data_IF_403034659026
#
_entry.id   IF_403034659026
#
_cell.length_a   1.000
_cell.length_b   1.000
_cell.length_c   1.000
_cell.angle_alpha   90.00
_cell.angle_beta   90.00
_cell.angle_gamma   90.00
#
_symmetry.space_group_name_H-M   'P 1'
#
loop_
_entity.id
_entity.type
_entity.pdbx_description
1 polymer ?
#
# COMPACT_ATOMS: atom_id res chain seq x y z
N UNK A 1 27.78 6.76 5.54
CA UNK A 1 26.80 6.01 5.67
C UNK A 1 27.30 4.33 6.08
N UNK A 2 26.91 3.59 7.05
CA UNK A 2 27.32 1.90 7.14
C UNK A 2 26.29 1.25 7.11
N UNK A 3 25.74 0.28 6.14
CA UNK A 3 25.00 -0.64 6.03
C UNK A 3 24.91 -1.56 6.84
N UNK A 4 24.03 -2.02 7.63
CA UNK A 4 23.69 -3.03 8.31
C UNK A 4 23.35 -4.64 7.72
N UNK A 5 22.54 -5.41 8.98
CA UNK A 5 21.64 -6.55 8.05
C UNK A 5 21.05 -6.25 6.92
N UNK A 6 20.79 -7.66 6.46
CA UNK A 6 19.98 -7.57 5.09
C UNK A 6 18.22 -7.58 5.89
N UNK A 7 17.38 -6.62 5.56
CA UNK A 7 15.53 -6.82 6.35
C UNK A 7 14.94 -6.71 4.97
N UNK A 8 15.18 -6.96 4.20
CA UNK A 8 14.09 -7.83 3.01
C UNK A 8 15.08 -7.89 1.97
N UNK A 9 14.86 -9.00 0.68
CA UNK A 9 14.96 -8.79 -0.43
C UNK A 9 14.05 -9.61 -1.29
N UNK A 10 13.76 -8.17 -2.47
CA UNK A 10 12.74 -8.59 -3.53
C UNK A 10 13.05 -8.82 -5.10
N UNK A 11 12.55 -8.91 -6.14
CA UNK A 11 12.69 -8.35 -7.48
C UNK A 11 13.62 -7.06 -8.00
N UNK A 12 12.85 -6.22 -6.79
CA UNK A 12 13.65 -4.85 -7.56
C UNK A 12 14.86 -4.95 -7.00
N UNK A 13 15.16 -5.72 -5.39
CA UNK A 13 16.26 -4.63 -4.79
C UNK A 13 16.60 -5.70 -3.43
N UNK A 14 17.31 -4.91 -2.98
CA UNK A 14 18.13 -5.51 -1.28
C UNK A 14 17.85 -4.15 -0.63
N UNK A 15 17.04 -4.79 0.88
CA UNK A 15 16.54 -3.39 1.36
C UNK A 15 17.90 -3.66 2.77
N UNK A 16 18.79 -2.72 3.41
CA UNK A 16 19.70 -2.71 4.27
C UNK A 16 19.66 -2.14 5.19
N UNK A 17 19.32 -2.39 6.85
CA UNK A 17 19.41 -1.83 8.06
C UNK A 17 20.64 -0.32 7.09
N UNK A 18 20.64 0.67 8.20
CA UNK A 18 21.73 1.59 8.02
C UNK A 18 21.44 2.58 9.23
N UNK A 19 22.79 3.11 9.59
CA UNK A 19 22.72 4.92 10.25
C UNK A 19 22.98 5.95 9.05
N UNK A 20 22.89 6.94 9.31
CA UNK A 20 22.82 8.11 8.92
C UNK A 20 23.88 8.75 10.51
N UNK A 21 24.64 9.93 10.00
CA UNK A 21 25.12 10.82 10.47
C UNK A 21 24.21 11.21 12.13
N UNK A 22 25.32 10.88 12.92
CA UNK A 22 23.55 11.44 14.27
C UNK A 22 23.17 10.30 14.36
N UNK A 23 23.54 8.87 14.34
CA UNK A 23 22.95 7.52 14.47
C UNK A 23 21.16 7.26 14.06
N UNK A 24 20.75 8.35 13.44
CA UNK A 24 19.51 8.12 13.09
C UNK A 24 19.59 6.61 12.07
N UNK A 25 17.98 5.61 12.89
CA UNK A 25 18.37 4.47 12.00
C UNK A 25 17.11 4.65 10.38
N UNK A 26 17.87 4.00 9.77
CA UNK A 26 17.41 4.34 8.58
C UNK A 26 17.63 2.58 7.82
N UNK A 27 16.81 2.40 6.36
CA UNK A 27 16.49 1.44 5.59
C UNK A 27 16.98 2.04 3.97
N UNK A 28 17.96 0.90 3.93
CA UNK A 28 17.86 1.51 2.16
C UNK A 28 17.90 0.27 1.23
N UNK A 29 17.08 0.55 0.63
CA UNK A 29 17.07 -0.13 -0.78
C UNK A 29 18.44 -0.08 -1.84
N UNK A 30 18.53 -1.27 -1.64
CA UNK A 30 19.91 -1.16 -3.29
C UNK A 30 19.17 -1.93 -4.51
N UNK A 31 19.15 -1.03 -5.24
CA UNK A 31 18.09 -1.59 -6.90
C UNK A 31 19.51 -3.16 -7.25
N UNK A 32 19.02 -3.76 -7.84
CA UNK A 32 19.64 -4.80 -8.69
C UNK A 32 19.67 -4.24 -10.03
N UNK A 33 20.76 -4.59 -10.45
CA UNK A 33 21.06 -3.98 -12.18
C UNK A 33 20.94 -3.01 -12.53
N UNK A 34 20.53 -3.06 -13.79
CA UNK A 34 19.53 -2.02 -15.08
C UNK A 34 18.60 -2.13 -15.00
N UNK A 35 18.06 -3.62 -15.82
CA UNK A 35 16.80 -3.56 -15.74
C UNK A 35 16.37 -4.85 -14.22
N UNK A 36 14.79 -4.40 -14.02
CA UNK A 36 13.89 -5.33 -13.22
C UNK A 36 13.08 -6.38 -13.75
N UNK A 37 12.54 -6.99 -13.41
CA UNK A 37 11.31 -7.95 -13.74
C UNK A 37 10.13 -6.90 -13.67
N UNK A 38 10.20 -5.90 -13.01
CA UNK A 38 9.06 -4.44 -12.24
C UNK A 38 9.63 -3.35 -13.32
N UNK A 39 10.78 -3.21 -13.93
CA UNK A 39 11.07 -2.07 -14.59
C UNK A 39 12.28 -1.17 -14.87
N UNK A 40 12.54 -0.38 -14.88
CA UNK A 40 13.90 0.70 -14.38
C UNK A 40 13.98 0.76 -13.18
N UNK A 41 15.16 0.77 -12.56
CA UNK A 41 14.98 1.28 -10.85
C UNK A 41 14.92 2.84 -11.22
N UNK A 42 15.61 3.46 -11.97
CA UNK A 42 15.02 5.05 -12.24
C UNK A 42 13.36 5.14 -12.14
N UNK A 43 13.16 4.58 -13.22
CA UNK A 43 11.33 4.87 -12.72
C UNK A 43 10.55 4.41 -11.55
N UNK A 44 10.99 3.05 -10.62
CA UNK A 44 10.52 3.36 -9.35
C UNK A 44 10.98 4.79 -8.05
N UNK A 45 12.17 4.94 -8.60
CA UNK A 45 12.61 6.01 -7.89
C UNK A 45 12.12 7.53 -8.04
N UNK A 46 11.71 7.80 -9.47
CA UNK A 46 10.97 8.55 -9.92
C UNK A 46 10.18 8.52 -9.16
N UNK A 47 9.01 7.64 -9.75
CA UNK A 47 7.62 7.56 -8.72
C UNK A 47 7.75 7.98 -7.08
N UNK A 48 8.40 7.03 -6.82
CA UNK A 48 8.23 7.13 -5.26
C UNK A 48 9.03 8.84 -4.53
N UNK A 49 9.54 9.32 -5.65
CA UNK A 49 10.15 10.48 -5.26
C UNK A 49 8.88 11.53 -5.17
N UNK A 50 8.30 11.58 -6.55
CA UNK A 50 7.44 12.40 -6.67
C UNK A 50 6.02 12.01 -6.08
N UNK A 51 5.82 10.74 -5.47
CA UNK A 51 4.72 10.54 -4.20
C UNK A 51 4.46 11.26 -3.26
N UNK A 52 6.08 12.00 -2.95
CA UNK A 52 6.30 12.93 -1.59
C UNK A 52 5.39 11.99 -0.66
N UNK A 53 5.37 13.36 0.53
CA UNK A 53 5.35 12.75 2.18
C UNK A 53 3.67 12.77 1.81
N UNK A 54 2.86 10.84 2.56
CA UNK A 54 2.05 10.88 3.23
C UNK A 54 2.06 9.93 4.17
N UNK A 55 1.33 10.06 5.58
CA UNK A 55 0.93 8.84 6.25
C UNK A 55 1.12 7.49 6.21
N UNK A 56 0.35 7.17 5.30
CA UNK A 56 0.23 5.93 4.57
C UNK A 56 1.66 5.26 3.80
N UNK A 57 2.36 6.06 3.47
CA UNK A 57 3.41 5.79 2.86
C UNK A 57 4.72 5.91 3.43
N UNK A 58 5.88 4.79 3.44
CA UNK A 58 7.29 4.66 4.63
C UNK A 58 8.10 6.15 3.56
N UNK A 59 8.33 7.07 4.59
CA UNK A 59 8.69 8.21 4.07
C UNK A 59 9.96 8.03 3.48
N UNK A 60 10.29 8.76 2.64
CA UNK A 60 11.38 8.32 1.40
C UNK A 60 12.53 9.72 2.09
N UNK A 61 13.95 9.47 2.41
CA UNK A 61 14.82 10.46 2.87
C UNK A 61 15.79 10.98 2.06
N UNK A 62 15.61 9.96 0.83
CA UNK A 62 16.03 10.56 -0.63
C UNK A 62 17.20 9.25 -1.56
N UNK A 63 17.78 9.79 -2.01
CA UNK A 63 18.48 9.03 -3.14
C UNK A 63 19.92 9.02 -2.86
N UNK A 64 20.78 7.52 -3.42
CA UNK A 64 22.25 7.70 -2.93
C UNK A 64 22.69 7.93 -4.69
N UNK A 65 23.56 9.15 -4.58
CA UNK A 65 24.01 9.45 -5.85
C UNK A 65 25.38 8.97 -6.40
N UNK A 66 26.32 8.53 -5.10
CA UNK A 66 27.81 8.44 -5.27
C UNK A 66 27.66 6.53 -4.57
N UNK A 67 26.77 6.06 -4.82
CA UNK A 67 27.47 4.63 -4.20
C UNK A 67 28.78 3.94 -4.72
N UNK A 68 29.78 3.54 -4.46
CA UNK A 68 31.14 3.02 -5.17
C UNK A 68 30.73 1.62 -6.08
N UNK A 69 29.58 1.33 -6.01
CA UNK A 69 29.45 0.31 -6.96
C UNK A 69 28.63 0.34 -8.23
N UNK A 70 28.16 1.90 -8.25
CA UNK A 70 27.58 2.61 -9.18
C UNK A 70 26.28 2.33 -9.24
N UNK A 71 25.45 1.50 -8.12
CA UNK A 71 24.18 0.78 -8.04
C UNK A 71 23.29 1.79 -7.42
N UNK A 72 21.93 2.38 -7.87
CA UNK A 72 21.58 3.42 -7.51
C UNK A 72 20.59 3.20 -5.89
N UNK A 73 20.17 3.66 -5.45
CA UNK A 73 19.73 3.44 -4.12
C UNK A 73 18.77 4.29 -3.31
N UNK A 74 17.49 4.01 -2.56
CA UNK A 74 17.07 4.68 -1.85
C UNK A 74 17.04 4.64 -0.41
N UNK A 75 17.14 5.99 0.19
CA UNK A 75 17.11 5.90 1.69
C UNK A 75 15.96 6.11 2.26
N UNK A 76 15.28 5.53 3.33
CA UNK A 76 14.24 5.64 3.70
C UNK A 76 13.73 5.23 5.47
N UNK A 77 12.78 5.56 5.70
CA UNK A 77 12.74 5.30 7.28
C UNK A 77 12.68 3.86 7.85
N UNK A 78 13.37 3.99 8.57
CA UNK A 78 13.58 2.55 9.37
C UNK A 78 11.75 2.19 9.70
N UNK A 79 11.12 1.07 9.01
CA UNK A 79 9.84 0.33 9.85
C UNK A 79 9.58 0.08 11.02
N UNK A 80 8.79 0.43 11.53
CA UNK A 80 8.62 -0.06 13.04
C UNK A 80 8.11 -1.53 13.04
N UNK A 81 9.21 -2.42 13.71
CA UNK A 81 9.14 -3.72 13.66
C UNK A 81 7.65 -4.74 14.04
N UNK A 82 6.50 -3.53 14.59
CA UNK A 82 5.44 -4.05 14.69
C UNK A 82 4.67 -4.31 13.32
N UNK A 83 4.72 -3.17 12.55
CA UNK A 83 4.20 -3.39 10.97
C UNK A 83 4.99 -4.67 10.09
N UNK A 84 4.09 -5.57 9.93
CA UNK A 84 4.29 -6.74 9.16
C UNK A 84 3.50 -6.90 8.03
N UNK A 85 3.63 -7.65 7.12
CA UNK A 85 3.08 -7.75 5.72
C UNK A 85 2.13 -8.46 5.63
N UNK A 86 1.02 -7.69 5.27
CA UNK A 86 -0.37 -8.26 5.14
C UNK A 86 -0.95 -9.60 4.99
N UNK A 87 -0.03 -10.08 3.65
CA UNK A 87 -0.53 -11.39 3.07
C UNK A 87 0.62 -11.44 2.45
N UNK A 88 1.27 -12.83 1.85
CA UNK A 88 2.06 -13.56 0.88
C UNK A 88 1.80 -13.13 -0.51
N UNK A 89 2.64 -13.04 -1.27
CA UNK A 89 1.90 -13.29 -3.09
C UNK A 89 1.05 -14.04 -3.08
N UNK A 90 -0.20 -14.22 -4.26
CA UNK A 90 -0.52 -15.22 -4.94
C UNK A 90 0.10 -16.12 -5.56
N UNK A 91 -0.38 -17.89 -5.05
CA UNK A 91 0.02 -18.79 -5.64
C UNK A 91 0.22 -19.89 -6.48
N UNK A 92 0.32 -20.99 -7.11
CA UNK A 92 -0.50 -21.76 -7.91
C UNK A 92 -1.61 -22.32 -7.62
N UNK A 93 -1.93 -22.54 -6.11
CA UNK A 93 -2.91 -22.83 -5.30
C UNK A 93 -3.93 -22.02 -5.21
N UNK A 94 -3.22 -20.84 -4.93
CA UNK A 94 -4.42 -19.48 -4.75
C UNK A 94 -4.69 -18.63 -6.06
N UNK A 95 -4.15 -19.03 -6.99
CA UNK A 95 -4.06 -18.71 -8.55
C UNK A 95 -3.94 -17.47 -8.34
N UNK A 96 -4.75 -15.89 -8.05
CA UNK A 96 -4.77 -14.64 -8.02
C UNK A 96 -5.40 -14.20 -6.57
N UNK A 97 -5.17 -15.03 -5.29
CA UNK A 97 -5.86 -14.22 -4.51
C UNK A 97 -4.02 -14.41 -3.62
N UNK A 98 -4.16 -13.17 -2.95
CA UNK A 98 -2.97 -13.18 -1.92
C UNK A 98 -3.26 -14.25 -0.89
N UNK A 99 -2.04 -14.84 0.02
CA UNK A 99 -1.54 -15.64 0.80
C UNK A 99 -1.28 -14.90 2.66
N UNK A 100 -2.41 -15.25 3.07
CA UNK A 100 -2.68 -14.85 4.39
C UNK A 100 -2.58 -15.73 6.01
N UNK A 101 -1.36 -15.83 6.23
CA UNK A 101 -1.27 -16.31 7.30
C UNK A 101 -2.69 -17.07 8.02
N UNK A 102 -2.00 -18.76 8.29
CA UNK A 102 -3.44 -18.79 8.98
C UNK A 102 -4.06 -18.48 9.91
N UNK A 103 -5.25 -18.30 10.34
CA UNK A 103 -6.32 -18.22 11.50
C UNK A 103 -5.94 -16.48 11.24
N UNK A 104 -5.25 -15.93 10.34
CA UNK A 104 -5.52 -14.49 10.24
C UNK A 104 -6.42 -13.66 10.45
N UNK A 105 -6.47 -13.20 11.66
CA UNK A 105 -8.10 -11.51 11.71
C UNK A 105 -7.71 -10.67 12.13
N UNK A 106 -8.75 -9.83 12.14
CA UNK A 106 -8.89 -7.89 12.05
C UNK A 106 -9.94 -8.40 12.66
N UNK A 107 -10.15 -7.41 14.29
CA UNK A 107 -11.16 -6.12 13.72
C UNK A 107 -12.15 -5.52 13.16
N UNK A 108 -13.27 -5.62 12.80
CA UNK A 108 -13.85 -4.59 12.10
C UNK A 108 -13.32 -3.39 11.69
N UNK A 109 -12.95 -2.63 12.81
CA UNK A 109 -12.69 -1.67 13.32
C UNK A 109 -11.12 -1.44 13.18
N UNK A 110 -10.00 -2.47 13.27
CA UNK A 110 -8.83 -2.10 12.34
C UNK A 110 -8.53 -2.42 10.89
N UNK A 111 -9.38 -3.32 10.08
CA UNK A 111 -10.02 -3.56 9.24
C UNK A 111 -10.23 -2.60 8.24
N UNK A 112 -11.27 -1.71 8.43
CA UNK A 112 -11.23 0.05 8.11
C UNK A 112 -10.39 0.92 8.24
N UNK A 113 -9.92 0.82 9.54
CA UNK A 113 -8.80 1.79 9.54
C UNK A 113 -7.35 1.39 8.39
N UNK A 114 -7.31 0.39 7.95
CA UNK A 114 -6.27 -0.04 7.20
C UNK A 114 -6.78 0.09 5.85
N UNK A 115 -8.14 -0.05 5.11
CA UNK A 115 -8.64 0.54 4.18
C UNK A 115 -8.83 1.90 3.98
N UNK A 116 -8.88 2.59 4.85
CA UNK A 116 -9.10 3.74 5.18
C UNK A 116 -7.34 4.45 4.37
N UNK A 117 -6.64 4.22 5.25
CA UNK A 117 -5.23 4.17 5.02
C UNK A 117 -4.68 4.10 3.44
N UNK A 118 -5.09 3.13 3.07
CA UNK A 118 -4.95 2.84 1.69
C UNK A 118 -5.08 3.49 0.88
N UNK A 119 -6.67 3.53 0.60
CA UNK A 119 -7.70 4.49 0.07
C UNK A 119 -7.09 5.96 -0.15
N UNK A 120 -7.08 6.63 1.31
CA UNK A 120 -5.89 8.13 1.48
C UNK A 120 -4.80 7.90 0.25
N UNK A 121 -3.96 7.10 0.33
CA UNK A 121 -2.72 6.81 -0.48
C UNK A 121 -2.86 6.42 -1.60
N UNK A 122 -4.03 5.80 -2.42
CA UNK A 122 -4.90 5.92 -3.40
C UNK A 122 -5.23 7.40 -3.92
N UNK A 123 -5.57 8.12 -3.48
CA UNK A 123 -6.59 9.11 -3.65
C UNK A 123 -5.33 10.39 -3.62
N UNK A 124 -3.96 10.31 -2.93
CA UNK A 124 -2.80 11.32 -3.07
C UNK A 124 -2.16 10.87 -4.45
N UNK A 125 -1.95 9.50 -4.67
CA UNK A 125 -1.14 9.78 -5.66
C UNK A 125 -1.60 9.53 -6.74
N UNK A 126 -3.13 9.18 -7.11
CA UNK A 126 -3.84 9.77 -7.92
C UNK A 126 -4.05 11.48 -8.84
N UNK A 127 -4.30 12.24 -7.43
CA UNK A 127 -4.10 13.44 -7.44
C UNK A 127 -2.86 13.78 -8.10
N UNK A 128 -1.58 12.91 -7.97
CA UNK A 128 -0.29 13.71 -8.77
C UNK A 128 -0.13 12.82 -9.74
N UNK A 129 -0.78 12.32 -10.42
CA UNK A 129 -1.20 11.46 -12.08
C UNK A 129 0.28 10.24 -11.42
N UNK A 130 0.04 9.70 -10.47
CA UNK A 130 0.87 8.33 -10.51
C UNK A 130 -0.39 7.44 -9.99
N UNK A 131 -0.01 5.79 -10.34
CA UNK A 131 -0.25 4.93 -10.49
C UNK A 131 0.47 3.75 -9.45
N UNK A 132 0.40 2.96 -8.71
CA UNK A 132 0.88 2.36 -7.87
C UNK A 132 1.49 1.16 -8.98
N UNK A 133 0.39 1.18 -9.60
CA UNK A 133 0.61 -0.57 -10.47
C UNK A 133 0.56 -1.74 -9.53
N UNK A 134 0.88 -1.92 -8.73
CA UNK A 134 0.29 -3.20 -7.45
C UNK A 134 0.32 -2.88 -6.14
N UNK A 135 -1.06 -2.75 -6.34
CA UNK A 135 -1.81 -2.38 -5.06
C UNK A 135 -2.76 -3.94 -4.68
N UNK A 136 -1.78 -4.54 -3.73
CA UNK A 136 -2.20 -5.73 -2.89
C UNK A 136 -1.47 -6.01 -1.85
N UNK A 137 -2.13 -7.36 -1.14
CA UNK A 137 -1.52 -7.37 0.52
C UNK A 137 -0.28 -7.87 0.74
N UNK A 138 0.64 -8.11 -0.38
CA UNK A 138 2.30 -8.01 -0.35
C UNK A 138 3.08 -6.94 -0.13
N UNK A 139 2.67 -6.15 -0.41
CA UNK A 139 2.69 -4.46 -0.47
C UNK A 139 2.53 -3.75 0.36
N UNK A 140 1.27 -3.81 1.47
CA UNK A 140 0.58 -3.63 2.57
C UNK A 140 1.50 -3.98 3.86
N UNK A 141 1.91 -2.79 4.78
CA UNK A 141 2.36 -3.43 6.01
C UNK A 141 1.27 -2.95 7.30
N UNK A 142 1.33 -3.64 7.73
CA UNK A 142 0.01 -3.41 9.10
C UNK A 142 0.77 -3.95 10.30
N UNK A 143 -0.85 -4.06 11.38
CA UNK A 143 -0.53 -3.76 12.64
C UNK A 143 -2.07 -4.51 13.48
N UNK A 144 -2.06 -4.90 14.19
CA UNK A 144 -3.36 -5.29 14.91
C UNK A 144 -4.51 -3.93 15.14
N UNK A 145 -3.72 -2.87 15.31
CA UNK A 145 -4.33 -1.61 15.42
C UNK A 145 -5.04 -1.44 13.99
N UNK A 146 -4.57 -1.90 12.99
CA UNK A 146 -4.67 -0.99 11.86
C UNK A 146 -3.79 0.22 11.15
N UNK A 147 -2.74 0.23 11.76
CA UNK A 147 -1.85 1.01 11.59
C UNK A 147 -1.42 0.91 9.78
N UNK A 148 -1.12 1.04 8.88
CA UNK A 148 -1.25 0.34 7.45
C UNK A 148 0.27 1.30 6.61
N UNK A 149 1.38 0.92 5.91
CA UNK A 149 2.30 1.67 5.02
C UNK A 149 1.97 1.15 4.29
N UNK A 150 1.49 1.57 2.61
CA UNK A 150 1.95 1.10 1.20
C UNK A 150 3.33 1.26 1.24
N UNK A 151 4.31 0.20 0.21
CA UNK A 151 5.40 0.06 -0.20
C UNK A 151 5.52 0.35 -1.44
N UNK A 152 7.13 -0.13 -1.88
CA UNK A 152 6.88 -0.97 -3.34
C UNK A 152 6.23 -0.10 -4.64
N UNK A 153 7.34 0.84 -4.70
CA UNK A 153 6.87 1.62 -6.23
C UNK A 153 7.45 0.68 -7.23
N UNK A 154 8.01 -0.33 -7.64
CA UNK A 154 8.27 -1.13 -8.17
C UNK A 154 7.25 -0.69 -9.73
N UNK A 155 6.49 -1.20 -9.78
CA UNK A 155 5.49 -1.53 -11.09
C UNK A 155 4.81 0.29 -10.84
N UNK A 156 5.03 1.00 -10.35
CA UNK A 156 4.85 2.28 -9.98
C UNK A 156 5.33 3.42 -11.63
N UNK A 157 3.60 3.87 -12.28
CA UNK A 157 3.97 4.73 -13.73
C UNK A 157 3.06 5.98 -13.27
N UNK A 158 3.63 7.15 -14.37
CA UNK A 158 3.38 8.50 -14.38
C UNK A 158 1.68 7.96 -15.23
N UNK A 159 0.64 8.99 -15.43
CA UNK A 159 -0.26 9.37 -16.01
C UNK A 159 -0.60 10.47 -16.36
N UNK A 160 -1.50 10.43 -17.73
CA UNK A 160 -2.15 12.16 -17.53
C UNK A 160 -3.62 12.36 -16.49
N UNK A 161 -3.52 12.89 -15.34
CA UNK A 161 -4.71 12.59 -14.99
C UNK A 161 -6.25 13.54 -15.28
N UNK A 162 -7.73 13.36 -15.10
CA UNK A 162 -8.51 13.79 -16.04
C UNK A 162 -8.59 13.32 -17.27
N UNK A 163 -7.68 13.21 -18.15
CA UNK A 163 -8.12 12.00 -19.46
C UNK A 163 -8.55 11.07 -19.02
N UNK A 164 -9.54 10.59 -20.33
CA UNK A 164 -10.50 9.33 -20.40
C UNK A 164 -9.82 7.77 -20.00
N UNK A 165 -8.40 8.04 -20.51
CA UNK A 165 -7.01 6.94 -20.32
C UNK A 165 -6.47 6.88 -19.21
N UNK A 166 -6.66 7.96 -18.16
CA UNK A 166 -6.31 8.42 -16.80
C UNK A 166 -7.30 7.81 -15.70
N UNK A 167 -8.75 8.05 -16.01
CA UNK A 167 -9.51 7.57 -15.33
C UNK A 167 -9.99 6.19 -16.04
N UNK A 168 -9.13 5.40 -16.97
CA UNK A 168 -9.77 4.50 -16.88
C UNK A 168 -8.68 3.52 -16.26
N UNK A 169 -7.05 4.04 -16.17
CA UNK A 169 -6.27 3.56 -15.36
C UNK A 169 -6.56 3.45 -13.98
N UNK A 170 -6.61 4.56 -13.39
CA UNK A 170 -6.82 4.91 -11.96
C UNK A 170 -8.35 3.79 -11.62
N UNK A 171 -9.33 3.32 -12.31
CA UNK A 171 -10.35 2.51 -12.39
C UNK A 171 -9.69 0.87 -12.26
N UNK A 172 -8.78 0.67 -12.50
CA UNK A 172 -7.82 -0.90 -12.45
C UNK A 172 -7.73 -0.92 -11.12
N UNK A 173 -6.66 0.01 -10.28
CA UNK A 173 -6.57 0.28 -9.12
C UNK A 173 -7.52 0.11 -8.30
N UNK A 174 -8.44 0.85 -8.24
CA UNK A 174 -10.30 1.10 -7.32
C UNK A 174 -10.62 -0.56 -7.58
N UNK A 175 -10.93 -1.67 -8.74
CA UNK A 175 -10.83 -3.15 -8.76
C UNK A 175 -9.44 -3.25 -7.47
N UNK A 176 -8.68 -3.69 -7.57
CA UNK A 176 -7.61 -4.21 -7.26
C UNK A 176 -8.05 -3.69 -5.14
N UNK A 177 -7.98 -2.55 -5.25
CA UNK A 177 -8.31 -2.27 -3.48
C UNK A 177 -9.98 -3.03 -3.35
N UNK A 178 -10.80 -3.09 -4.12
CA UNK A 178 -12.45 -3.58 -4.05
C UNK A 178 -11.51 -5.17 -3.96
N UNK A 179 -11.02 -5.90 -4.73
CA UNK A 179 -10.16 -7.41 -3.99
C UNK A 179 -9.80 -7.46 -2.87
N UNK A 180 -8.79 -6.27 -2.11
CA UNK A 180 -8.44 -6.10 -1.13
C UNK A 180 -9.20 -5.98 0.10
N UNK A 181 -10.21 -5.46 -0.30
CA UNK A 181 -11.54 -4.88 0.52
C UNK A 181 -12.57 -6.25 1.15
N UNK A 182 -12.83 -7.05 0.10
CA UNK A 182 -13.57 -8.13 0.13
C UNK A 182 -12.55 -9.27 1.06
N UNK A 183 -11.26 -9.82 0.61
CA UNK A 183 -10.74 -10.30 1.84
C UNK A 183 -10.65 -10.05 2.56
N UNK A 184 -9.95 -8.60 3.43
CA UNK A 184 -10.00 -8.32 4.82
C UNK A 184 -11.42 -7.89 5.60
N UNK A 185 -12.36 -8.04 4.91
CA UNK A 185 -13.85 -8.12 5.38
C UNK A 185 -14.24 -9.91 5.61
N UNK A 186 -13.47 -10.44 4.41
CA UNK A 186 -13.45 -11.92 4.95
C UNK A 186 -13.10 -12.75 6.34
N UNK A 187 -11.83 -11.63 6.19
CA UNK A 187 -11.23 -12.07 7.60
C UNK A 187 -11.09 -10.97 8.66
N UNK A 188 -12.21 -10.36 8.53
CA UNK A 188 -12.40 -9.52 9.91
C UNK A 188 -13.35 -9.94 10.82
N UNK A 189 -13.03 -9.81 12.13
CA UNK A 189 -14.06 -10.36 13.24
C UNK A 189 -15.11 -9.31 13.51
N UNK A 190 -16.10 -8.78 13.37
CA UNK A 190 -17.51 -7.96 13.58
C UNK A 190 -17.65 -8.30 15.25
N UNK A 191 -17.64 -7.14 16.27
CA UNK A 191 -18.57 -7.46 17.51
C UNK A 191 -18.95 -6.32 17.91
N UNK A 192 -20.24 -5.89 18.34
CA UNK A 192 -20.78 -4.95 19.36
C UNK A 192 -21.64 -4.20 18.22
N UNK A 193 -22.56 -2.58 18.67
CA UNK A 193 -23.32 -2.54 18.49
C UNK A 193 -23.15 -1.62 17.38
N UNK A 194 -23.70 -2.08 16.15
CA UNK A 194 -23.49 -1.31 14.61
C UNK A 194 -22.35 -1.96 13.96
N UNK A 195 -21.94 -3.47 13.75
CA UNK A 195 -21.29 -4.38 13.83
C UNK A 195 -21.77 -4.21 12.53
N UNK A 196 -23.01 -4.59 12.17
CA UNK A 196 -23.48 -5.36 10.97
C UNK A 196 -23.90 -4.01 9.81
N UNK A 197 -23.82 -3.21 10.40
CA UNK A 197 -24.65 -2.11 9.51
C UNK A 197 -22.77 -1.88 9.10
N UNK A 198 -21.88 -1.30 9.65
CA UNK A 198 -20.55 -1.32 9.15
C UNK A 198 -20.33 -2.77 8.04
N UNK A 199 -20.13 -3.99 8.47
CA UNK A 199 -20.23 -5.16 7.23
C UNK A 199 -20.73 -4.84 5.91
N UNK A 200 -22.24 -4.28 6.53
CA UNK A 200 -22.89 -3.91 5.28
C UNK A 200 -22.78 -3.03 4.13
N UNK A 201 -21.89 -1.75 5.18
CA UNK A 201 -21.87 -0.43 4.47
C UNK A 201 -20.48 -0.74 3.78
N UNK A 202 -19.10 -1.69 3.97
CA UNK A 202 -18.01 -2.11 3.57
C UNK A 202 -18.49 -2.94 2.16
N UNK A 203 -19.42 -3.84 2.43
CA UNK A 203 -19.32 -4.62 1.51
C UNK A 203 -20.17 -4.00 0.18
N UNK A 204 -21.19 -3.08 0.52
CA UNK A 204 -21.50 -2.39 -0.71
C UNK A 204 -20.08 -1.57 -1.48
N UNK A 205 -19.31 -0.82 -0.49
CA UNK A 205 -17.96 -0.03 -1.01
C UNK A 205 -16.97 -1.07 -2.01
N UNK A 206 -17.06 -2.23 -1.59
CA UNK A 206 -16.40 -3.50 -1.92
C UNK A 206 -17.29 -3.79 -3.50
N UNK A 207 -18.24 -3.91 -3.48
CA UNK A 207 -19.08 -4.50 -5.06
C UNK A 207 -19.12 -3.28 -5.72
N UNK A 208 -19.42 -1.65 -5.18
CA UNK A 208 -18.91 -0.89 -5.96
C UNK A 208 -17.60 -0.43 -6.57
N UNK A 209 -16.32 -1.35 -6.00
CA UNK A 209 -15.34 -0.82 -6.55
C UNK A 209 -14.86 -1.88 -7.74
N UNK A 210 -15.50 -3.11 -7.86
CA UNK A 210 -15.74 -4.23 -8.13
C UNK A 210 -16.16 -4.29 -9.52
N UNK A 211 -17.53 -3.63 -9.96
CA UNK A 211 -18.31 -3.27 -11.21
C UNK A 211 -17.49 -3.48 -12.60
N UNK A 212 -18.05 -4.67 -12.91
CA UNK A 212 -17.67 -4.80 -14.92
C UNK A 212 -17.33 -3.61 -15.26
N UNK A 213 -18.11 -2.45 -15.40
CA UNK A 213 -17.72 -1.32 -16.03
C UNK A 213 -16.87 -0.55 -14.75
N UNK A 214 -15.72 0.16 -15.56
CA UNK A 214 -14.38 0.52 -15.12
C UNK A 214 -15.15 1.85 -14.59
N UNK A 215 -15.84 2.62 -15.56
CA UNK A 215 -16.44 3.94 -15.71
C UNK A 215 -17.57 4.19 -14.18
N UNK A 216 -17.77 2.71 -13.63
CA UNK A 216 -18.70 3.18 -12.35
C UNK A 216 -17.98 2.94 -10.91
N UNK A 217 -16.68 2.60 -10.84
CA UNK A 217 -16.10 2.56 -9.87
C UNK A 217 -16.20 3.53 -8.99
N UNK A 218 -16.08 4.13 -7.68
CA UNK A 218 -15.89 4.98 -7.34
C UNK A 218 -14.26 5.62 -7.34
N UNK A 219 -14.00 6.57 -7.05
CA UNK A 219 -12.57 7.62 -7.60
C UNK A 219 -12.12 6.90 -5.98
N UNK A 220 -11.05 6.99 -5.59
CA UNK A 220 -9.96 6.88 -3.89
C UNK A 220 -10.68 7.84 -3.50
N UNK A 221 -10.59 9.31 -3.54
CA UNK A 221 -10.56 10.13 -2.59
C UNK A 221 -12.53 9.98 -2.12
N UNK A 222 -13.47 9.53 -3.31
CA UNK A 222 -14.88 9.35 -2.13
C UNK A 222 -14.55 7.82 -1.74
N UNK A 223 -13.57 6.85 -1.27
CA UNK A 223 -13.59 5.52 -0.92
C UNK A 223 -12.87 6.26 0.30
N UNK A 224 -11.84 6.93 0.65
CA UNK A 224 -10.80 7.73 1.63
C UNK A 224 -11.95 8.28 2.39
N UNK A 225 -13.06 9.16 2.08
CA UNK A 225 -13.72 9.89 2.67
C UNK A 225 -14.89 8.75 3.46
N UNK A 226 -16.01 7.97 2.61
CA UNK A 226 -16.29 6.97 2.96
C UNK A 226 -15.65 5.91 4.48
N UNK A 227 -14.99 5.85 4.13
CA UNK A 227 -13.83 4.89 5.05
C UNK A 227 -13.49 5.98 6.26
N UNK A 228 -13.32 7.08 6.26
CA UNK A 228 -13.14 7.78 7.44
C UNK A 228 -14.27 8.35 8.39
N UNK A 229 -15.57 8.32 7.22
CA UNK A 229 -16.85 8.67 7.79
C UNK A 229 -17.11 7.22 9.13
N UNK A 230 -17.01 5.80 8.52
CA UNK A 230 -17.20 4.84 8.95
C UNK A 230 -15.86 4.62 10.27
N UNK A 231 -14.61 4.91 10.04
CA UNK A 231 -13.99 4.50 10.97
C UNK A 231 -14.26 5.70 12.23
N UNK A 232 -14.79 6.52 11.91
CA UNK A 232 -15.39 7.77 13.40
C UNK A 232 -16.19 7.34 13.67
N UNK A 233 -17.63 6.61 13.04
CA UNK A 233 -18.63 6.00 13.74
C UNK A 233 -18.31 4.89 14.41
N UNK A 234 -17.34 4.20 14.42
CA UNK A 234 -16.54 2.85 15.04
C UNK A 234 -16.19 3.11 16.62
N UNK A 235 -15.11 4.63 16.23
CA UNK A 235 -14.74 4.99 17.52
C UNK A 235 -15.61 5.48 18.69
N UNK A 236 -16.80 6.08 18.09
CA UNK A 236 -17.94 6.37 18.88
C UNK A 236 -18.43 5.19 19.77
N UNK A 237 -18.99 4.18 19.05
CA UNK A 237 -19.27 2.87 19.21
C UNK A 237 -18.65 2.14 20.76
N UNK A 238 -17.77 2.50 20.51
CA UNK A 238 -16.64 1.64 21.98
C UNK A 238 -16.55 2.96 23.12
N UNK A 239 -16.73 4.08 23.13
CA UNK A 239 -16.20 4.87 24.14
C UNK A 239 -18.04 5.51 24.98
#
# INVERSE_FOLDING_TARGET
MRLGELLGEGASGRIFSARLPGERPVAVKLFKGAMTSDGLPGCEMAAALAAGEHRGLIPLLGKVEAHPQGSPALVMDLVDPALVTLAGPPSLDSCTRDIYPQGFHLTLSAAIRLLWTIASVGAHLHGRGILHGDLYGHNILHDARGRALLGDFGAASFYEPGTPLGRALESIEVRAFGCLMEELLARSQASGDGAMAAVSGLSHLASSCLSERGEERPAFAMLAARLEEMASQEHVAMA
#
